data_IF_713070953064
#
_entry.id   IF_713070953064
#
_cell.length_a   1.000
_cell.length_b   1.000
_cell.length_c   1.000
_cell.angle_alpha   90.00
_cell.angle_beta   90.00
_cell.angle_gamma   90.00
#
_symmetry.space_group_name_H-M   'P 1'
#
loop_
_entity.id
_entity.type
_entity.pdbx_description
1 polymer ?
#
# COMPACT_ATOMS: atom_id res chain seq x y z
N UNK A 1 17.43 -11.83 0.72
CA UNK A 1 17.26 -12.40 1.50
C UNK A 1 15.72 -13.28 1.51
N UNK A 2 15.29 -13.95 0.77
CA UNK A 2 13.45 -14.21 0.42
C UNK A 2 13.40 -15.56 1.66
N UNK A 3 12.69 -15.05 2.80
CA UNK A 3 11.64 -15.93 3.35
C UNK A 3 10.99 -16.73 2.51
N UNK A 4 10.94 -17.71 2.56
CA UNK A 4 9.85 -18.99 2.56
C UNK A 4 9.37 -19.20 3.81
N UNK A 5 7.84 -19.30 3.72
CA UNK A 5 6.86 -20.26 4.29
C UNK A 5 6.48 -21.21 3.30
N UNK A 6 6.42 -22.68 4.02
CA UNK A 6 6.18 -23.60 3.62
C UNK A 6 4.98 -24.33 4.45
N UNK A 7 3.41 -24.22 3.58
CA UNK A 7 2.31 -24.86 4.20
C UNK A 7 2.26 -25.71 3.28
N UNK A 8 1.68 -27.30 4.66
CA UNK A 8 0.86 -28.25 3.89
C UNK A 8 -0.69 -28.05 3.17
N UNK A 9 -1.06 -29.34 2.41
CA UNK A 9 -1.71 -29.14 1.54
C UNK A 9 -3.51 -29.55 2.18
N UNK A 10 -3.56 -29.00 3.46
CA UNK A 10 -4.79 -28.95 4.55
C UNK A 10 -4.89 -27.61 4.86
N UNK A 11 -3.62 -26.62 4.84
CA UNK A 11 -3.36 -25.66 5.02
C UNK A 11 -3.80 -24.47 4.13
N UNK A 12 -4.24 -24.81 2.69
CA UNK A 12 -4.04 -23.71 1.75
C UNK A 12 -5.29 -23.11 2.16
N UNK A 13 -6.31 -23.15 2.66
CA UNK A 13 -7.30 -22.41 2.82
C UNK A 13 -6.57 -21.19 3.61
N UNK A 14 -6.24 -21.13 4.92
CA UNK A 14 -5.61 -20.55 5.73
C UNK A 14 -4.23 -19.68 5.22
N UNK A 15 -3.79 -20.08 4.62
CA UNK A 15 -2.22 -19.75 3.68
C UNK A 15 -2.87 -18.66 3.17
N UNK A 16 -3.92 -18.67 1.90
CA UNK A 16 -4.87 -18.37 1.20
C UNK A 16 -5.62 -16.81 1.80
N UNK A 17 -6.11 -16.70 2.75
CA UNK A 17 -6.71 -16.01 3.62
C UNK A 17 -5.44 -15.16 4.13
N UNK A 18 -4.23 -15.58 4.61
CA UNK A 18 -3.27 -14.89 5.08
C UNK A 18 -2.98 -14.00 4.06
N UNK A 19 -2.57 -14.80 2.46
CA UNK A 19 -2.17 -13.90 1.68
C UNK A 19 -3.47 -12.58 1.20
N UNK A 20 -4.29 -12.71 1.18
CA UNK A 20 -5.44 -12.07 0.90
C UNK A 20 -5.38 -10.87 1.75
N UNK A 21 -5.02 -11.43 3.44
CA UNK A 21 -5.21 -10.29 4.07
C UNK A 21 -4.20 -9.30 4.10
N UNK A 22 -3.23 -10.08 3.49
CA UNK A 22 -1.55 -9.68 3.41
C UNK A 22 -1.60 -8.41 2.28
N UNK A 23 -2.31 -9.23 0.94
CA UNK A 23 -2.47 -7.59 -0.20
C UNK A 23 -3.48 -6.78 0.20
N UNK A 24 -4.51 -6.97 1.22
CA UNK A 24 -5.60 -6.00 1.24
C UNK A 24 -4.80 -4.86 1.74
N UNK A 25 -4.05 -5.04 2.72
CA UNK A 25 -2.43 -4.18 3.09
C UNK A 25 -1.82 -3.56 2.42
N UNK A 26 -1.82 -3.77 0.92
CA UNK A 26 -1.19 -3.30 -0.29
C UNK A 26 -2.85 -3.14 -1.29
N UNK A 27 -3.69 -2.77 -1.16
CA UNK A 27 -4.37 -2.07 -1.86
C UNK A 27 -5.08 -0.55 -2.12
N UNK A 28 -6.11 0.14 -2.99
CA UNK A 28 -6.17 0.87 -2.84
C UNK A 28 -6.81 1.96 -1.89
N UNK A 29 -7.86 0.90 -1.04
CA UNK A 29 -7.84 1.79 0.16
C UNK A 29 -6.69 1.97 1.28
N UNK A 30 -5.41 1.00 0.90
CA UNK A 30 -4.32 1.14 1.94
C UNK A 30 -3.60 2.35 1.67
N UNK A 31 -3.48 2.57 0.21
CA UNK A 31 -2.93 4.31 -0.27
C UNK A 31 -3.73 5.23 0.50
N UNK A 32 -5.19 5.25 0.79
CA UNK A 32 -6.15 6.29 0.79
C UNK A 32 -5.90 6.44 2.50
N UNK A 33 -5.68 5.56 3.42
CA UNK A 33 -5.53 5.46 4.34
C UNK A 33 -4.44 5.86 4.79
N UNK A 34 -3.17 5.30 4.36
CA UNK A 34 -1.51 5.56 4.40
C UNK A 34 -1.52 7.35 4.22
N UNK A 35 -2.73 8.09 3.09
CA UNK A 35 -2.51 9.64 2.79
C UNK A 35 -3.35 10.38 3.96
N UNK A 36 -4.54 9.52 4.27
CA UNK A 36 -4.75 10.53 5.39
C UNK A 36 -4.46 10.36 6.67
N UNK A 37 -3.90 9.00 7.52
CA UNK A 37 -2.96 8.85 8.21
C UNK A 37 -1.61 9.82 8.38
N UNK A 38 -1.47 10.29 7.29
CA UNK A 38 0.16 10.64 6.91
C UNK A 38 -0.18 12.05 7.33
N UNK A 39 -1.14 12.69 6.51
CA UNK A 39 -2.01 14.18 6.82
C UNK A 39 -2.34 14.71 8.13
N UNK A 40 -3.13 13.70 9.29
CA UNK A 40 -3.04 13.48 10.39
C UNK A 40 -2.14 13.82 10.94
N UNK A 41 -0.87 13.19 10.46
CA UNK A 41 0.70 13.39 11.65
C UNK A 41 1.18 13.92 11.16
N UNK A 42 0.60 15.39 10.70
CA UNK A 42 1.40 16.89 10.10
C UNK A 42 2.17 16.71 9.29
N UNK A 43 1.95 15.57 7.92
CA UNK A 43 1.92 16.00 6.43
C UNK A 43 1.79 16.72 5.55
N UNK A 44 2.63 17.40 4.67
CA UNK A 44 1.64 18.04 3.80
C UNK A 44 1.45 17.25 2.55
N UNK A 45 -0.28 17.70 1.50
CA UNK A 45 -0.28 16.61 0.46
C UNK A 45 0.85 17.18 -0.51
N UNK A 46 1.15 15.93 -1.29
CA UNK A 46 2.15 16.61 -2.60
C UNK A 46 1.67 15.52 -4.03
N UNK A 47 0.01 14.97 -3.95
CA UNK A 47 -0.64 14.37 -4.53
C UNK A 47 -1.56 13.78 -3.85
N UNK A 48 -2.85 14.10 -4.19
CA UNK A 48 -4.01 12.75 -3.21
C UNK A 48 -3.65 11.65 -3.94
N UNK A 49 -4.40 10.77 -3.47
CA UNK A 49 -4.63 9.75 -4.09
C UNK A 49 -5.36 9.23 -5.07
N UNK A 50 -4.84 8.60 -6.16
CA UNK A 50 -5.61 8.45 -7.24
C UNK A 50 -4.82 7.82 -8.75
N UNK A 51 -5.49 7.33 -9.49
CA UNK A 51 -4.50 6.64 -11.03
C UNK A 51 -3.17 7.13 -11.42
N UNK A 52 -2.50 6.44 -12.01
CA UNK A 52 -1.58 7.23 -12.43
C UNK A 52 -1.21 6.73 -13.53
N UNK A 53 -2.19 7.25 -14.80
CA UNK A 53 -2.08 6.25 -15.90
C UNK A 53 -1.18 6.21 -16.83
N UNK A 54 -0.29 7.11 -16.76
CA UNK A 54 1.16 7.56 -17.36
C UNK A 54 2.41 6.56 -16.90
N UNK A 55 1.98 5.61 -15.65
CA UNK A 55 2.87 4.35 -15.22
C UNK A 55 2.03 3.10 -15.23
N UNK A 56 1.15 2.92 -15.73
CA UNK A 56 -0.14 1.80 -16.05
C UNK A 56 -1.28 2.07 -15.83
N UNK A 57 -1.93 0.85 -16.37
CA UNK A 57 -3.49 1.06 -15.91
C UNK A 57 -4.29 1.02 -14.86
N UNK A 58 -3.37 -0.02 -14.00
CA UNK A 58 -3.50 -0.53 -12.36
C UNK A 58 -2.77 0.24 -11.48
N UNK A 59 -2.09 1.44 -11.76
CA UNK A 59 -1.51 1.93 -10.69
C UNK A 59 -2.07 3.02 -10.41
N UNK A 60 -2.24 3.06 -8.98
CA UNK A 60 -2.55 3.99 -8.23
C UNK A 60 -1.57 4.25 -6.62
N UNK A 61 -1.71 5.65 -6.49
CA UNK A 61 -0.97 6.08 -5.94
C UNK A 61 -1.14 7.58 -5.13
N UNK A 62 -0.54 7.79 -3.53
CA UNK A 62 -0.67 8.97 -3.21
C UNK A 62 1.02 9.71 -2.69
N UNK A 63 0.89 10.65 -2.43
CA UNK A 63 1.85 11.42 -2.32
C UNK A 63 1.65 12.23 -1.09
N UNK A 64 3.18 12.68 -0.09
CA UNK A 64 2.86 13.01 0.96
C UNK A 64 4.39 13.83 1.71
N UNK A 65 4.63 15.08 1.75
CA UNK A 65 5.92 15.65 2.21
C UNK A 65 5.50 15.23 3.68
N UNK A 66 6.52 14.51 4.47
CA UNK A 66 6.51 15.13 6.05
C UNK A 66 6.90 15.83 6.91
N UNK A 67 6.99 16.39 8.18
CA UNK A 67 7.62 17.24 9.02
C UNK A 67 8.74 17.20 8.85
N UNK A 68 9.95 16.40 8.18
CA UNK A 68 11.10 16.73 8.08
C UNK A 68 11.68 16.64 6.66
N UNK A 69 10.71 17.18 5.72
CA UNK A 69 11.08 17.30 4.39
C UNK A 69 11.02 16.01 3.14
N UNK A 70 10.62 15.14 4.04
CA UNK A 70 11.34 13.84 3.12
C UNK A 70 9.64 13.71 2.48
N UNK A 71 9.57 13.57 0.87
CA UNK A 71 8.60 12.90 -0.08
C UNK A 71 8.38 11.52 0.50
N UNK A 72 7.29 10.77 0.89
CA UNK A 72 6.85 9.72 0.62
C UNK A 72 5.20 9.41 0.09
N UNK A 73 5.84 8.38 -0.93
CA UNK A 73 4.96 7.58 -1.33
C UNK A 73 4.64 5.77 -1.00
N UNK A 74 2.82 5.54 -1.07
CA UNK A 74 2.36 4.68 -1.15
C UNK A 74 1.89 4.61 -2.39
N UNK A 75 2.02 2.79 -2.89
CA UNK A 75 1.51 2.40 -4.32
C UNK A 75 1.00 1.39 -4.42
N UNK A 76 -0.14 1.21 -5.45
CA UNK A 76 -0.86 -0.08 -5.19
C UNK A 76 -0.58 -0.11 -6.83
N UNK A 77 -0.23 -1.79 -7.38
CA UNK A 77 -0.07 -1.43 -9.09
C UNK A 77 -0.43 -2.99 -9.15
#
# INVERSE_FOLDING_TARGET
MLGHLSFGAEDLTRATAFCDAARALFSRPAVDAFYSAALEAGGTDAGTPGPRAHYGPSFYAAFVIDPDGCKLEAVHK
#
